data_IF_511158637759
#
_entry.id   IF_511158637759
#
_cell.length_a   1.000
_cell.length_b   1.000
_cell.length_c   1.000
_cell.angle_alpha   90.00
_cell.angle_beta   90.00
_cell.angle_gamma   90.00
#
_symmetry.space_group_name_H-M   'P 1'
#
loop_
_entity.id
_entity.type
_entity.pdbx_description
1 polymer ?
#
# COMPACT_ATOMS: atom_id res chain seq x y z
N UNK A 1 -0.67 -6.15 -19.75
CA UNK A 1 -0.62 -7.55 -19.16
C UNK A 1 0.27 -7.30 -17.95
N UNK A 2 0.05 -8.21 -16.91
CA UNK A 2 0.11 -7.83 -15.53
C UNK A 2 1.87 -8.37 -15.25
N UNK A 3 2.64 -8.80 -16.54
CA UNK A 3 4.15 -8.57 -16.52
C UNK A 3 4.66 -7.49 -17.03
N UNK A 4 4.01 -6.67 -16.83
CA UNK A 4 4.34 -5.14 -17.29
C UNK A 4 4.49 -4.05 -16.35
N UNK A 5 3.45 -4.15 -15.74
CA UNK A 5 2.76 -3.55 -14.86
C UNK A 5 3.81 -3.75 -13.39
N UNK A 6 3.89 -1.81 -13.36
CA UNK A 6 4.73 -1.62 -11.89
C UNK A 6 4.31 -2.38 -10.81
N UNK A 7 3.33 -2.98 -10.42
CA UNK A 7 2.90 -3.49 -9.56
C UNK A 7 1.82 -4.74 -9.36
N UNK A 8 2.05 -6.00 -9.05
CA UNK A 8 1.54 -7.02 -9.10
C UNK A 8 1.40 -8.00 -7.83
N UNK A 9 -0.15 -8.12 -7.78
CA UNK A 9 0.09 -8.86 -6.07
C UNK A 9 -0.19 -10.28 -6.59
N UNK A 10 1.42 -10.53 -5.84
CA UNK A 10 1.87 -11.95 -6.11
C UNK A 10 1.86 -12.52 -4.79
N UNK A 11 1.32 -12.19 -3.53
CA UNK A 11 1.11 -13.10 -2.42
C UNK A 11 -0.08 -12.27 -1.61
N UNK A 12 -0.78 -13.11 -1.06
CA UNK A 12 -1.83 -12.41 0.21
C UNK A 12 -1.54 -12.88 1.42
N UNK A 13 -2.15 -12.23 2.60
CA UNK A 13 -2.41 -12.94 3.76
C UNK A 13 -3.64 -12.38 4.75
N UNK A 14 -4.48 -13.28 4.86
CA UNK A 14 -5.27 -13.10 5.74
C UNK A 14 -5.05 -12.68 7.02
N UNK A 15 -6.05 -11.95 7.57
CA UNK A 15 -6.02 -11.35 9.16
C UNK A 15 -7.38 -11.50 9.84
N UNK A 16 -7.54 -11.69 11.20
CA UNK A 16 -8.21 -10.83 11.65
C UNK A 16 -8.46 -9.67 12.50
N UNK A 17 -9.00 -8.71 12.18
CA UNK A 17 -9.60 -7.05 12.44
C UNK A 17 -9.91 -7.45 14.26
N UNK A 18 -9.34 -6.46 14.99
CA UNK A 18 -10.01 -6.56 16.32
C UNK A 18 -9.83 -5.28 17.21
N UNK A 19 -11.27 -4.82 18.25
CA UNK A 19 -10.97 -3.66 18.74
C UNK A 19 -12.06 -2.40 18.41
N UNK A 20 -13.16 -3.01 16.98
CA UNK A 20 -14.33 -1.85 17.66
C UNK A 20 -15.56 -3.30 16.61
N UNK A 21 -16.05 -3.09 17.84
CA UNK A 21 -17.23 -4.05 17.57
C UNK A 21 -18.75 -3.31 17.64
N UNK A 22 -20.01 -3.81 17.30
CA UNK A 22 -19.34 -4.73 15.69
C UNK A 22 -19.13 -3.79 14.57
N UNK A 23 -18.47 -4.42 13.96
CA UNK A 23 -17.72 -4.33 12.77
C UNK A 23 -18.66 -4.03 11.35
N UNK A 24 -18.45 -3.33 10.58
CA UNK A 24 -19.23 -2.70 9.35
C UNK A 24 -19.51 -4.10 8.58
N UNK A 25 -20.76 -4.39 7.90
CA UNK A 25 -20.82 -5.91 6.87
C UNK A 25 -19.66 -5.46 5.67
N UNK A 26 -19.72 -4.29 5.02
CA UNK A 26 -18.54 -4.41 4.03
C UNK A 26 -17.15 -4.31 3.90
N UNK A 27 -16.59 -4.58 5.74
CA UNK A 27 -15.15 -4.72 6.43
C UNK A 27 -15.57 -6.40 6.47
N UNK A 28 -15.24 -7.09 5.54
CA UNK A 28 -15.33 -8.58 5.74
C UNK A 28 -13.78 -9.01 5.09
N UNK A 29 -13.06 -10.65 5.32
CA UNK A 29 -12.21 -11.22 4.94
C UNK A 29 -10.83 -10.18 4.14
N UNK A 30 -10.48 -9.30 5.69
CA UNK A 30 -9.14 -8.75 5.64
C UNK A 30 -7.99 -9.62 4.94
N UNK A 31 -7.13 -8.93 3.66
CA UNK A 31 -6.48 -9.49 3.21
C UNK A 31 -5.43 -8.33 2.92
N UNK A 32 -4.06 -8.40 3.26
CA UNK A 32 -2.83 -7.74 3.30
C UNK A 32 -2.61 -8.23 1.89
N UNK A 33 -2.15 -7.73 0.82
CA UNK A 33 -1.89 -7.75 -0.46
C UNK A 33 -0.03 -7.15 -0.45
N UNK A 34 0.47 -8.06 -1.56
CA UNK A 34 2.15 -8.49 -1.53
C UNK A 34 2.46 -7.98 -2.84
N UNK A 35 3.45 -7.23 -3.43
CA UNK A 35 4.47 -7.85 -4.47
C UNK A 35 5.00 -8.27 -3.96
N UNK A 36 5.15 -9.68 -4.21
CA UNK A 36 6.79 -10.60 -4.02
C UNK A 36 7.51 -10.74 -5.24
N UNK A 37 7.54 -9.95 -5.98
CA UNK A 37 8.62 -10.44 -7.38
C UNK A 37 10.16 -9.84 -7.10
N UNK A 38 11.32 -10.66 -7.43
CA UNK A 38 12.61 -10.12 -7.00
C UNK A 38 12.89 -9.10 -7.92
N UNK A 39 13.81 -7.87 -6.99
CA UNK A 39 13.99 -6.85 -7.81
C UNK A 39 15.76 -6.79 -7.53
N UNK A 40 15.95 -7.66 -7.40
CA UNK A 40 17.77 -7.95 -7.14
C UNK A 40 18.22 -9.34 -6.93
N UNK A 41 19.26 -9.78 -7.65
CA UNK A 41 19.70 -11.09 -7.18
C UNK A 41 19.96 -11.82 -5.87
N UNK A 42 20.54 -10.18 -5.15
CA UNK A 42 21.33 -10.62 -3.98
C UNK A 42 20.44 -11.07 -2.84
N UNK A 43 19.10 -10.13 -2.79
CA UNK A 43 18.09 -10.47 -1.52
C UNK A 43 17.42 -10.54 -1.47
N UNK A 44 16.87 -11.14 -0.09
CA UNK A 44 15.68 -11.94 -0.05
C UNK A 44 14.26 -11.69 -0.63
N UNK A 45 13.59 -11.79 -1.22
CA UNK A 45 11.99 -11.26 -2.06
C UNK A 45 11.63 -10.63 -1.16
N UNK A 46 11.52 -9.07 -1.52
CA UNK A 46 11.38 -8.21 -0.45
C UNK A 46 9.68 -8.33 -0.36
N UNK A 47 8.91 -8.18 0.69
CA UNK A 47 7.58 -8.28 0.71
C UNK A 47 7.25 -5.98 0.57
N UNK A 48 6.49 -6.28 -0.16
CA UNK A 48 6.46 -4.72 -0.38
C UNK A 48 4.82 -5.26 -0.21
N UNK A 49 4.26 -4.37 1.10
CA UNK A 49 3.25 -4.30 1.31
C UNK A 49 2.29 -3.04 0.33
N UNK A 50 0.88 -3.70 -0.41
CA UNK A 50 0.54 -2.96 -1.36
C UNK A 50 -1.17 -2.17 -1.13
N UNK A 51 -1.27 -3.86 0.02
CA UNK A 51 -3.13 -3.11 1.01
C UNK A 51 -2.64 -3.71 2.22
N UNK A 52 -2.93 -2.60 2.78
CA UNK A 52 -3.73 -2.87 4.43
C UNK A 52 -5.17 -2.27 4.71
N UNK A 53 -5.93 -2.82 4.93
CA UNK A 53 -7.06 -2.97 5.46
C UNK A 53 -7.62 -2.30 7.20
N UNK A 54 -8.26 -1.23 7.78
CA UNK A 54 -8.46 -1.29 9.25
C UNK A 54 -9.69 -0.25 9.08
N UNK A 55 -10.06 -0.65 10.59
CA UNK A 55 -11.55 0.63 11.23
C UNK A 55 -10.68 1.39 12.06
N UNK A 56 -11.23 2.46 11.39
CA UNK A 56 -11.54 4.35 11.99
C UNK A 56 -12.55 4.69 12.38
N UNK A 57 -13.34 4.17 13.31
CA UNK A 57 -14.78 4.95 13.16
C UNK A 57 -14.54 6.15 14.09
N UNK A 58 -13.57 7.07 14.89
CA UNK A 58 -13.47 8.21 15.00
C UNK A 58 -13.06 9.31 14.09
N UNK A 59 -12.52 8.91 12.74
CA UNK A 59 -12.19 9.25 11.76
C UNK A 59 -13.65 10.02 10.60
N UNK A 60 -14.81 9.13 10.94
CA UNK A 60 -16.03 9.40 10.58
C UNK A 60 -16.13 10.80 11.45
N UNK A 61 -16.32 11.40 12.71
CA UNK A 61 -16.48 12.81 12.75
C UNK A 61 -15.91 13.81 11.73
N UNK A 62 -15.01 13.90 11.18
CA UNK A 62 -14.32 14.41 10.34
C UNK A 62 -15.28 14.44 9.13
N UNK A 63 -15.62 16.08 8.06
CA UNK A 63 -16.88 16.31 7.45
C UNK A 63 -16.32 15.82 5.94
N UNK A 64 -14.93 15.48 6.03
CA UNK A 64 -14.60 15.32 4.34
C UNK A 64 -14.25 13.42 4.46
N UNK A 65 -14.90 12.63 5.72
CA UNK A 65 -14.62 11.58 5.37
C UNK A 65 -16.12 10.84 4.79
N UNK A 66 -16.38 10.17 4.40
CA UNK A 66 -17.40 9.18 3.64
C UNK A 66 -17.47 7.87 4.25
N UNK A 67 -18.45 7.11 4.50
CA UNK A 67 -18.27 5.61 4.58
C UNK A 67 -19.06 5.83 5.98
N UNK A 68 -18.54 4.38 6.16
CA UNK A 68 -18.56 2.83 7.91
C UNK A 68 -17.57 3.10 8.64
N UNK A 69 -16.47 4.07 8.05
CA UNK A 69 -14.91 3.86 9.04
C UNK A 69 -14.35 2.28 8.79
N UNK A 70 -14.60 2.29 7.54
CA UNK A 70 -13.21 1.09 6.94
C UNK A 70 -12.90 1.59 5.98
N UNK A 71 -11.50 1.72 5.86
CA UNK A 71 -10.10 2.06 5.34
C UNK A 71 -8.89 1.15 4.79
N UNK A 72 -8.90 1.71 3.87
CA UNK A 72 -7.54 0.42 3.43
C UNK A 72 -6.64 2.09 2.83
N UNK A 73 -5.28 1.61 3.41
CA UNK A 73 -4.18 2.45 2.54
C UNK A 73 -3.56 1.31 1.20
N UNK A 74 -3.24 2.17 0.17
CA UNK A 74 -2.83 1.63 -1.59
C UNK A 74 -1.28 2.30 -1.25
N UNK A 75 -0.25 1.39 -1.48
CA UNK A 75 0.71 2.17 -1.37
C UNK A 75 1.46 1.47 -2.59
N UNK A 76 1.74 2.83 -3.37
CA UNK A 76 3.04 2.47 -4.56
C UNK A 76 4.56 2.52 -4.41
N UNK A 77 4.84 1.84 -4.99
CA UNK A 77 6.39 2.17 -5.00
C UNK A 77 6.96 2.42 -6.17
N UNK A 78 8.13 2.77 -6.57
CA UNK A 78 8.39 3.32 -7.73
C UNK A 78 9.18 2.16 -9.12
N UNK A 79 9.11 2.06 -10.40
CA UNK A 79 9.09 1.21 -11.18
C UNK A 79 10.80 0.69 -10.99
N UNK A 80 10.92 -0.24 -11.55
CA UNK A 80 12.81 -0.46 -11.22
C UNK A 80 13.50 0.47 -12.30
N UNK A 81 13.03 1.20 -13.30
CA UNK A 81 13.78 1.87 -13.94
C UNK A 81 12.97 3.49 -13.69
N UNK A 82 12.14 3.66 -12.56
CA UNK A 82 11.63 4.84 -12.87
C UNK A 82 12.78 5.85 -11.37
N UNK A 83 12.11 6.92 -11.45
CA UNK A 83 12.99 8.14 -10.74
C UNK A 83 12.66 7.36 -9.28
N UNK A 84 13.65 7.78 -8.03
CA UNK A 84 13.07 7.25 -6.86
C UNK A 84 13.24 5.70 -6.35
N UNK A 85 13.71 5.10 -7.66
CA UNK A 85 14.19 3.31 -7.28
C UNK A 85 15.40 3.37 -6.76
N UNK A 86 15.62 3.15 -5.38
CA UNK A 86 17.05 2.17 -5.10
C UNK A 86 17.38 1.04 -4.98
N UNK A 87 18.01 0.14 -5.49
CA UNK A 87 18.52 -1.43 -5.67
C UNK A 87 18.43 -1.64 -4.21
N UNK A 88 19.17 -1.08 -3.99
CA UNK A 88 19.63 -1.90 -2.05
C UNK A 88 18.18 -1.18 -1.31
N UNK A 89 17.50 -0.76 -1.92
CA UNK A 89 15.85 -0.31 -0.72
C UNK A 89 14.54 -0.37 -1.93
N UNK A 90 14.44 -1.47 -2.38
CA UNK A 90 13.45 -1.40 -3.18
C UNK A 90 11.95 -1.33 -2.92
N UNK A 91 12.04 -1.48 -0.85
CA UNK A 91 10.47 -1.31 -0.47
C UNK A 91 10.56 0.16 0.07
N UNK A 92 10.82 0.97 -0.64
CA UNK A 92 11.03 2.40 0.02
C UNK A 92 9.19 2.77 -0.89
N UNK A 93 8.66 3.63 -0.28
CA UNK A 93 7.00 3.52 -0.69
C UNK A 93 7.06 5.02 -1.23
N UNK A 94 6.66 5.13 -2.32
CA UNK A 94 7.08 6.72 -3.02
C UNK A 94 5.88 7.41 -2.66
N UNK A 95 4.73 6.89 -2.63
CA UNK A 95 3.77 7.20 -2.17
C UNK A 95 2.33 6.62 -1.59
N UNK A 96 1.11 6.87 -0.62
CA UNK A 96 0.48 6.05 -0.23
C UNK A 96 -1.02 6.60 -0.31
N UNK A 97 -1.81 6.20 -0.66
CA UNK A 97 -3.49 6.64 -0.45
C UNK A 97 -4.42 5.85 0.08
N UNK A 98 -5.27 6.84 1.07
CA UNK A 98 -5.53 6.60 2.22
C UNK A 98 -7.66 6.56 1.14
N UNK A 99 -7.98 5.67 1.47
CA UNK A 99 -9.24 5.67 0.91
C UNK A 99 -10.42 4.35 1.32
N UNK A 100 -11.48 4.50 0.76
CA UNK A 100 -12.72 3.09 1.30
C UNK A 100 -11.58 1.66 1.58
N UNK A 101 -12.43 1.11 2.25
CA UNK A 101 -11.99 0.24 2.38
C UNK A 101 -12.55 -0.90 1.14
N UNK A 102 -11.77 -1.60 0.54
CA UNK A 102 -12.64 -2.51 -0.64
C UNK A 102 -12.28 -4.04 -0.37
N UNK A 103 -13.09 -4.88 -0.77
CA UNK A 103 -12.55 -6.60 -0.75
C UNK A 103 -11.36 -6.86 -1.39
N UNK A 104 -10.36 -7.75 -0.66
CA UNK A 104 -9.25 -8.16 -1.94
C UNK A 104 -9.77 -8.40 -3.32
N UNK A 105 -8.30 -8.53 -4.26
CA UNK A 105 -9.09 -9.01 -5.49
C UNK A 105 -7.77 -10.30 -5.40
N UNK A 106 -8.48 -10.78 -6.98
CA UNK A 106 -7.12 -12.15 -6.97
C UNK A 106 -5.63 -11.74 -7.04
N UNK A 107 -5.43 -13.08 -7.00
CA UNK A 107 -3.60 -12.80 -7.30
C UNK A 107 -3.56 -13.00 -8.35
N UNK A 108 -2.25 -12.62 -9.12
CA UNK A 108 -1.27 -12.06 -10.38
C UNK A 108 -2.44 -10.88 -11.23
N UNK A 109 -3.25 -10.74 -10.41
CA UNK A 109 -3.40 -9.03 -11.34
C UNK A 109 -2.04 -7.82 -10.81
N UNK A 110 -2.50 -6.65 -11.82
CA UNK A 110 -2.05 -5.68 -11.51
C UNK A 110 -2.74 -4.52 -10.53
N UNK A 111 -1.60 -4.33 -9.63
CA UNK A 111 -2.23 -3.48 -8.36
C UNK A 111 -2.40 -2.33 -8.81
N UNK A 112 -3.92 -1.26 -8.84
CA UNK A 112 -4.39 -0.10 -9.52
C UNK A 112 -4.19 0.90 -8.04
N UNK A 113 -2.66 0.87 -7.94
CA UNK A 113 -2.25 1.80 -6.51
C UNK A 113 -2.81 3.17 -6.35
N UNK A 114 -3.14 3.78 -7.76
CA UNK A 114 -3.42 5.37 -7.55
C UNK A 114 -5.07 5.19 -8.23
N UNK A 115 -5.46 5.47 -7.01
CA UNK A 115 -6.99 5.90 -6.84
C UNK A 115 -7.69 6.66 -7.31
N UNK A 116 -8.70 6.64 -7.95
CA UNK A 116 -9.88 7.87 -8.76
C UNK A 116 -10.53 9.25 -7.41
N UNK A 117 -10.13 8.93 -6.52
CA UNK A 117 -10.54 9.15 -5.33
C UNK A 117 -10.07 8.45 -4.13
N UNK A 118 -9.31 9.41 -2.97
CA UNK A 118 -9.19 9.03 -1.82
C UNK A 118 -9.20 10.29 -0.72
N UNK A 119 -9.18 9.84 0.37
CA UNK A 119 -9.77 10.72 1.58
C UNK A 119 -8.22 11.28 1.73
N UNK A 120 -7.03 11.26 1.78
CA UNK A 120 -5.28 11.25 1.65
C UNK A 120 -4.61 10.87 0.70
N UNK A 121 -3.78 11.68 0.39
CA UNK A 121 -2.10 11.02 -0.06
C UNK A 121 -0.87 11.61 0.91
N UNK A 122 -0.07 10.87 1.10
CA UNK A 122 1.18 11.01 1.64
C UNK A 122 2.24 10.21 0.62
N UNK A 123 2.89 11.86 0.49
CA UNK A 123 4.20 11.54 -0.33
C UNK A 123 5.45 11.43 0.17
N UNK A 124 6.49 10.43 0.06
CA UNK A 124 7.57 10.37 0.37
C UNK A 124 8.76 10.81 -0.06
N UNK A 125 9.85 11.66 0.54
CA UNK A 125 10.77 12.09 0.16
C UNK A 125 11.97 10.84 0.88
N UNK A 126 12.54 10.10 0.21
CA UNK A 126 13.92 9.38 0.97
C UNK A 126 15.50 10.37 0.24
N UNK A 127 16.44 10.70 1.99
CA UNK A 127 17.47 10.64 1.38
C UNK A 127 18.55 9.92 2.40
N UNK A 128 19.64 9.59 1.67
CA UNK A 128 21.03 8.62 1.74
C UNK A 128 21.04 9.79 3.67
N UNK A 129 21.77 9.41 4.85
CA UNK A 129 22.14 9.89 5.95
C UNK A 129 23.50 10.62 5.36
N UNK A 130 24.57 9.99 4.17
CA UNK A 130 25.35 10.80 4.01
C UNK A 130 25.08 12.06 3.23
N UNK A 131 23.63 12.07 2.19
CA UNK A 131 23.53 13.15 1.62
C UNK A 131 22.88 14.04 2.63
N UNK A 132 22.32 14.11 3.12
CA UNK A 132 21.09 14.77 4.59
C UNK A 132 22.56 15.85 5.01
N UNK A 133 23.74 15.11 5.19
CA UNK A 133 25.06 15.34 6.05
C UNK A 133 25.84 16.34 5.75
N UNK A 134 26.36 15.97 4.13
CA UNK A 134 26.46 16.77 3.19
C UNK A 134 25.70 18.45 2.97
N UNK A 135 24.88 18.27 3.15
CA UNK A 135 23.66 19.48 2.96
C UNK A 135 23.41 19.49 1.31
N UNK A 136 23.33 18.67 0.34
CA UNK A 136 22.71 18.58 -0.38
C UNK A 136 21.12 18.39 -0.54
#
# INVERSE_FOLDING_TARGET
>A
DAAEANQVVTGVQAYQFSGYEPQPEAFTDPVLEFDRREFSEDEPPYLRLLRYGFLDPDRLQLPRVTGDGSFEWAMNYPAADGPGFVVEQPNLIRDAYLKPYNAGGDCGREFEGVPNSAYARVEYSYQRLSEYLVGY
#
